data_IF_395737317501
#
_entry.id   IF_395737317501
#
_cell.length_a   1.000
_cell.length_b   1.000
_cell.length_c   1.000
_cell.angle_alpha   90.00
_cell.angle_beta   90.00
_cell.angle_gamma   90.00
#
_symmetry.space_group_name_H-M   'P 1'
#
loop_
_entity.id
_entity.type
_entity.pdbx_description
1 polymer ?
#
# COMPACT_ATOMS: atom_id res chain seq x y z
N UNK A 1 -16.88 4.89 15.79
CA UNK A 1 -16.67 5.35 14.33
C UNK A 1 -17.88 5.77 13.88
N UNK A 2 -17.69 7.01 13.11
CA UNK A 2 -18.99 8.07 13.05
C UNK A 2 -19.75 7.48 12.30
N UNK A 3 -21.46 6.96 12.26
CA UNK A 3 -22.15 6.75 10.74
C UNK A 3 -21.55 7.34 9.40
N UNK A 4 -21.22 8.16 9.06
CA UNK A 4 -20.69 9.06 8.20
C UNK A 4 -19.56 8.45 7.24
N UNK A 5 -18.14 8.18 8.35
CA UNK A 5 -17.45 7.50 7.87
C UNK A 5 -17.45 5.89 7.23
N UNK A 6 -18.41 5.29 7.55
CA UNK A 6 -18.86 4.01 7.27
C UNK A 6 -19.73 3.94 5.57
N UNK A 7 -20.56 5.25 5.77
CA UNK A 7 -21.12 5.19 4.55
C UNK A 7 -19.73 5.70 3.54
N UNK A 8 -18.82 6.56 3.52
CA UNK A 8 -18.17 6.55 2.70
C UNK A 8 -16.87 5.53 2.59
N UNK A 9 -16.54 4.84 3.79
CA UNK A 9 -15.54 3.80 3.51
C UNK A 9 -16.34 3.13 2.18
N UNK A 10 -17.80 2.47 2.90
CA UNK A 10 -18.37 1.55 1.37
C UNK A 10 -18.24 1.77 0.37
N UNK A 11 -18.71 2.81 -0.11
CA UNK A 11 -18.20 3.88 -1.17
C UNK A 11 -17.14 3.17 -2.00
N UNK A 12 -16.04 3.84 -1.10
CA UNK A 12 -14.46 3.74 -1.74
C UNK A 12 -14.52 1.94 -2.41
N UNK A 13 -15.02 0.97 -1.43
CA UNK A 13 -14.45 -0.32 -1.87
C UNK A 13 -15.43 -0.20 -2.32
N UNK A 14 -16.24 -0.21 -2.91
CA UNK A 14 -16.91 -0.57 -4.12
C UNK A 14 -16.44 0.00 -5.63
N UNK A 15 -16.07 0.84 -5.63
CA UNK A 15 -15.17 1.60 -6.27
C UNK A 15 -14.35 1.07 -6.56
N UNK A 16 -12.76 0.38 -5.65
CA UNK A 16 -11.91 -0.63 -5.78
C UNK A 16 -12.26 -1.93 -6.60
N UNK A 17 -13.37 -2.55 -6.03
CA UNK A 17 -14.38 -3.51 -6.46
C UNK A 17 -14.48 -3.48 -8.21
N UNK A 18 -15.07 -2.34 -8.39
CA UNK A 18 -15.95 -1.90 -9.66
C UNK A 18 -14.61 -2.38 -10.61
N UNK A 19 -13.22 -1.13 -10.41
CA UNK A 19 -11.86 -0.92 -11.14
C UNK A 19 -10.99 -2.10 -10.97
N UNK A 20 -11.85 -3.46 -10.34
CA UNK A 20 -10.77 -4.96 -10.35
C UNK A 20 -10.18 -4.31 -9.25
N UNK A 21 -9.38 -3.85 -8.41
CA UNK A 21 -7.84 -3.46 -7.54
C UNK A 21 -8.08 -4.33 -6.29
N UNK A 22 -9.28 -4.75 -5.91
CA UNK A 22 -9.93 -6.06 -5.33
C UNK A 22 -10.74 -7.12 -5.11
N UNK A 23 -10.29 -8.04 -4.91
CA UNK A 23 -11.51 -9.12 -4.59
C UNK A 23 -12.20 -9.28 -3.36
N UNK A 24 -13.46 -9.92 -3.58
CA UNK A 24 -14.24 -10.14 -1.78
C UNK A 24 -13.48 -11.63 -1.28
N UNK A 25 -12.57 -11.62 -0.41
CA UNK A 25 -11.98 -12.80 0.73
C UNK A 25 -12.74 -13.60 1.68
N UNK A 26 -13.08 -14.21 1.98
CA UNK A 26 -12.97 -15.05 3.40
C UNK A 26 -12.24 -16.19 3.39
N UNK A 27 -10.90 -15.49 4.52
CA UNK A 27 -10.01 -17.12 3.92
C UNK A 27 -9.63 -16.88 5.58
N UNK A 28 -9.39 -18.28 5.74
CA UNK A 28 -8.72 -18.61 6.96
C UNK A 28 -7.38 -17.91 7.46
N UNK A 29 -6.62 -17.63 6.39
CA UNK A 29 -5.34 -16.78 6.41
C UNK A 29 -4.73 -15.38 7.06
N UNK A 30 -5.94 -14.99 7.38
CA UNK A 30 -6.23 -13.75 8.67
C UNK A 30 -5.33 -13.52 9.58
N UNK A 31 -5.41 -14.75 10.86
CA UNK A 31 -4.71 -14.76 11.66
C UNK A 31 -3.54 -14.96 11.42
N UNK A 32 -2.30 -15.43 10.27
CA UNK A 32 -1.64 -16.03 9.88
C UNK A 32 -0.72 -14.77 9.48
N UNK A 33 -1.30 -14.08 8.96
CA UNK A 33 -0.59 -12.65 8.19
C UNK A 33 0.11 -11.60 9.04
N UNK A 34 -0.05 -11.63 10.16
CA UNK A 34 0.65 -11.07 10.95
C UNK A 34 1.98 -11.76 11.87
N UNK A 35 1.70 -12.88 11.11
CA UNK A 35 3.17 -13.91 11.85
C UNK A 35 4.01 -14.09 10.63
N UNK A 36 3.58 -14.01 9.02
CA UNK A 36 4.30 -14.02 8.10
C UNK A 36 4.78 -12.83 7.57
N UNK A 37 4.88 -11.65 7.96
CA UNK A 37 5.53 -10.83 7.80
C UNK A 37 6.68 -10.96 7.33
N UNK A 38 7.06 -11.41 6.51
CA UNK A 38 8.54 -10.89 6.36
C UNK A 38 9.36 -9.86 5.65
N UNK A 39 10.30 -9.43 6.94
CA UNK A 39 10.94 -8.19 6.79
C UNK A 39 11.48 -7.47 5.70
N UNK A 40 11.21 -6.76 5.19
CA UNK A 40 11.14 -5.81 3.87
C UNK A 40 12.32 -5.81 3.55
N UNK A 41 13.07 -6.76 2.95
CA UNK A 41 13.99 -6.73 1.83
C UNK A 41 14.92 -5.86 1.76
N UNK A 42 14.27 -4.73 1.83
CA UNK A 42 14.69 -2.90 1.75
C UNK A 42 14.29 -2.63 2.91
N UNK A 43 15.93 -2.18 3.49
CA UNK A 43 15.40 -1.06 4.84
C UNK A 43 15.15 0.49 4.19
N UNK A 44 14.15 1.10 4.79
CA UNK A 44 13.99 2.49 4.27
C UNK A 44 15.45 3.42 5.09
N UNK A 45 16.07 3.96 4.12
CA UNK A 45 16.94 4.79 4.64
C UNK A 45 16.52 5.95 5.29
N UNK A 46 17.53 6.19 5.98
CA UNK A 46 16.96 7.33 7.14
C UNK A 46 17.42 8.62 6.64
N UNK A 47 16.56 9.58 7.22
CA UNK A 47 16.01 10.56 6.42
C UNK A 47 17.09 11.86 6.17
N UNK A 48 18.53 11.11 7.29
CA UNK A 48 19.74 12.23 7.14
C UNK A 48 20.33 11.86 6.02
N UNK A 49 20.34 10.49 5.57
CA UNK A 49 21.24 9.79 4.72
C UNK A 49 20.63 10.10 2.86
N UNK A 50 19.61 10.72 3.26
CA UNK A 50 19.10 11.27 1.71
C UNK A 50 19.06 12.68 1.88
N UNK A 51 19.35 13.40 3.20
CA UNK A 51 19.51 14.85 2.99
C UNK A 51 20.83 15.13 2.56
N UNK A 52 21.94 14.48 3.23
CA UNK A 52 23.36 14.80 2.80
C UNK A 52 23.51 14.41 1.00
N UNK A 53 22.35 13.29 0.81
CA UNK A 53 23.02 12.90 -0.88
C UNK A 53 22.10 14.28 -1.68
N UNK A 54 21.62 14.89 -1.43
CA UNK A 54 21.01 16.09 -1.51
C UNK A 54 21.95 17.37 -1.51
N UNK A 55 22.76 17.53 -0.85
CA UNK A 55 23.86 18.85 -0.71
C UNK A 55 24.74 19.45 -2.18
N UNK A 56 24.43 20.20 -2.11
CA UNK A 56 24.54 21.14 -3.43
C UNK A 56 24.29 20.99 -4.88
N UNK A 57 22.72 20.31 -4.28
CA UNK A 57 21.73 20.30 -5.60
C UNK A 57 20.98 22.15 -4.85
N UNK A 58 21.24 22.66 -6.16
CA UNK A 58 20.03 24.10 -6.30
C UNK A 58 18.73 24.12 -6.42
N UNK A 59 17.99 23.24 -7.34
CA UNK A 59 16.77 23.46 -7.34
C UNK A 59 16.36 21.67 -7.19
N UNK A 60 15.31 21.71 -6.69
CA UNK A 60 14.66 20.50 -6.28
C UNK A 60 13.40 20.51 -7.12
N UNK A 61 12.36 19.56 -7.41
CA UNK A 61 11.35 19.01 -7.79
C UNK A 61 11.22 17.98 -7.09
N UNK A 62 9.52 17.87 -6.48
CA UNK A 62 8.76 17.30 -5.83
C UNK A 62 7.57 16.08 -6.63
N UNK A 63 7.40 14.95 -6.85
CA UNK A 63 7.19 14.02 -7.87
C UNK A 63 6.10 13.28 -6.39
N UNK A 64 4.51 13.77 -6.43
CA UNK A 64 3.76 12.69 -5.63
C UNK A 64 2.96 11.60 -6.73
N UNK A 65 3.19 10.35 -6.10
CA UNK A 65 2.38 9.58 -7.06
C UNK A 65 1.37 8.77 -5.90
N UNK A 66 0.17 9.63 -6.34
CA UNK A 66 -1.13 9.08 -5.14
C UNK A 66 -1.68 7.56 -5.58
N UNK A 67 -1.24 6.88 -6.59
CA UNK A 67 -1.39 5.84 -6.95
C UNK A 67 -0.49 4.80 -7.34
N UNK A 68 0.69 4.82 -6.94
CA UNK A 68 2.17 4.27 -6.93
C UNK A 68 1.94 3.28 -6.37
N UNK A 69 1.46 2.63 -5.35
CA UNK A 69 1.17 1.33 -5.25
C UNK A 69 -0.03 0.43 -5.49
N UNK A 70 -0.59 1.14 -6.61
CA UNK A 70 -1.51 0.48 -6.87
C UNK A 70 -0.97 -0.14 -8.51
N UNK A 71 0.32 0.93 -9.02
CA UNK A 71 0.89 0.64 -10.09
C UNK A 71 1.81 -1.02 -10.18
N UNK A 72 1.74 -1.20 -9.17
CA UNK A 72 3.13 -2.16 -8.76
C UNK A 72 2.35 -3.80 -8.62
N UNK A 73 2.96 -4.50 -9.51
CA UNK A 73 1.98 -5.52 -10.11
C UNK A 73 2.42 -6.81 -8.55
N UNK A 74 1.70 -7.06 -7.79
CA UNK A 74 2.24 -8.08 -7.18
C UNK A 74 1.71 -9.47 -8.00
N UNK A 75 2.81 -10.46 -7.43
CA UNK A 75 3.23 -11.87 -7.72
C UNK A 75 1.97 -12.38 -7.60
N UNK A 76 1.27 -13.81 -8.67
CA UNK A 76 -0.16 -13.61 -8.24
C UNK A 76 -0.12 -14.76 -6.70
N UNK A 77 0.96 -15.33 -6.54
CA UNK A 77 1.00 -16.00 -5.13
C UNK A 77 0.77 -15.44 -3.96
N UNK A 78 1.27 -14.24 -3.89
CA UNK A 78 1.03 -12.81 -3.45
C UNK A 78 -0.70 -11.98 -3.63
N UNK A 79 -1.25 -12.69 -4.46
CA UNK A 79 -2.27 -11.80 -4.81
C UNK A 79 -3.67 -12.58 -4.12
N UNK A 80 -3.50 -13.72 -3.72
CA UNK A 80 -3.90 -14.65 -2.72
C UNK A 80 -4.09 -14.24 -1.37
N UNK A 81 -2.85 -13.43 -1.07
CA UNK A 81 -2.98 -12.86 0.11
C UNK A 81 -2.74 -11.00 0.15
N UNK A 82 -4.13 -10.21 -0.68
CA UNK A 82 -5.10 -8.99 -0.11
C UNK A 82 -5.88 -9.34 -0.38
N UNK A 83 -6.69 -10.29 0.23
CA UNK A 83 -8.00 -9.81 0.59
C UNK A 83 -8.05 -10.43 2.52
N UNK A 84 -7.65 -10.09 3.11
CA UNK A 84 -8.86 -9.76 4.52
C UNK A 84 -8.47 -8.52 4.86
#
# INVERSE_FOLDING_TARGET
MAPTELKELKAQLHELLDRGFILPSVSPWDALLNWVAIKNKYMLPRINDLFDQLKGATVFSKIYLRSGYYQLRVKELDVLKPAL
#
